data_IF_289511039321
#
_entry.id   IF_289511039321
#
_cell.length_a   1.000
_cell.length_b   1.000
_cell.length_c   1.000
_cell.angle_alpha   90.00
_cell.angle_beta   90.00
_cell.angle_gamma   90.00
#
_symmetry.space_group_name_H-M   'P 1'
#
loop_
_entity.id
_entity.type
_entity.pdbx_description
1 polymer ?
#
# COMPACT_ATOMS: atom_id res chain seq x y z
N UNK A 1 2.73 10.21 -18.46
CA UNK A 1 3.06 9.25 -17.08
C UNK A 1 3.95 10.14 -16.43
N UNK A 2 3.64 10.05 -15.13
CA UNK A 2 4.43 10.82 -14.00
C UNK A 2 5.82 9.62 -14.04
N UNK A 3 6.97 10.27 -13.44
CA UNK A 3 8.21 9.33 -13.72
C UNK A 3 7.66 8.35 -12.30
N UNK A 4 7.21 8.59 -10.76
CA UNK A 4 7.19 8.16 -10.22
C UNK A 4 5.28 7.89 -10.24
N UNK A 5 4.99 6.36 -10.47
CA UNK A 5 3.15 6.23 -10.19
C UNK A 5 3.06 4.77 -9.18
N UNK A 6 1.98 5.48 -8.26
CA UNK A 6 1.65 4.11 -6.87
C UNK A 6 0.59 3.66 -7.12
N UNK A 7 0.64 2.20 -6.87
CA UNK A 7 -1.10 1.57 -6.69
C UNK A 7 -0.91 0.66 -5.35
N UNK A 8 -1.92 1.29 -5.05
CA UNK A 8 -2.52 0.76 -3.49
C UNK A 8 -3.53 -0.23 -3.50
N UNK A 9 -3.71 -0.99 -2.17
CA UNK A 9 -5.13 -2.07 -2.56
C UNK A 9 -5.37 -2.84 -0.68
N UNK A 10 -6.09 -3.40 -0.66
CA UNK A 10 -6.60 -3.83 0.54
C UNK A 10 -7.12 -5.16 -0.05
N UNK A 11 -6.91 -6.36 0.45
CA UNK A 11 -7.95 -7.34 0.44
C UNK A 11 -8.02 -8.27 1.57
N UNK A 12 -9.12 -8.67 1.83
CA UNK A 12 -9.85 -9.43 3.09
C UNK A 12 -9.18 -11.09 2.56
N UNK A 13 -7.97 -11.22 2.53
CA UNK A 13 -7.58 -13.12 1.86
C UNK A 13 -8.06 -13.81 2.63
N UNK A 14 -9.29 -13.69 3.46
CA UNK A 14 -9.78 -14.69 4.25
C UNK A 14 -9.18 -15.17 5.14
N UNK A 15 -8.67 -14.29 6.15
CA UNK A 15 -7.97 -14.62 7.37
C UNK A 15 -8.75 -14.95 8.59
N UNK A 16 -9.21 -15.81 8.58
CA UNK A 16 -10.41 -16.89 9.76
C UNK A 16 -9.73 -16.28 11.10
N UNK A 17 -8.66 -17.07 11.56
CA UNK A 17 -8.03 -16.13 12.72
C UNK A 17 -7.65 -15.05 13.59
N UNK A 18 -7.51 -14.47 12.57
CA UNK A 18 -7.10 -12.78 12.56
C UNK A 18 -8.09 -12.12 12.18
N UNK A 19 -9.23 -12.75 11.23
CA UNK A 19 -9.92 -11.19 10.26
C UNK A 19 -9.34 -10.03 10.35
N UNK A 20 -7.79 -9.72 9.87
CA UNK A 20 -7.43 -8.67 9.15
C UNK A 20 -7.08 -8.86 7.96
N UNK A 21 -7.28 -7.86 7.31
CA UNK A 21 -7.06 -7.49 5.75
C UNK A 21 -5.73 -7.38 5.48
N UNK A 22 -5.24 -7.80 4.48
CA UNK A 22 -3.86 -7.26 3.84
C UNK A 22 -3.58 -6.17 2.83
N UNK A 23 -2.89 -5.29 4.03
CA UNK A 23 -2.64 -3.93 3.00
C UNK A 23 -1.33 -4.62 1.34
N UNK A 24 -1.46 -3.80 0.57
CA UNK A 24 -0.48 -3.94 -0.22
C UNK A 24 -0.62 -2.68 -1.26
N UNK A 25 0.88 -2.49 -1.56
CA UNK A 25 1.59 -1.43 -2.60
C UNK A 25 2.38 -1.99 -3.44
N UNK A 26 2.46 -1.19 -4.56
CA UNK A 26 3.38 -0.95 -5.59
C UNK A 26 3.88 0.32 -6.29
N UNK A 27 5.28 0.53 -6.41
CA UNK A 27 5.65 1.58 -6.90
C UNK A 27 6.31 1.64 -7.99
N UNK A 28 6.18 2.42 -8.88
CA UNK A 28 6.94 2.28 -10.36
C UNK A 28 7.98 3.52 -10.92
N UNK A 29 9.08 3.48 -10.76
CA UNK A 29 9.60 4.04 -11.61
C UNK A 29 9.62 4.34 -13.32
N UNK A 30 9.68 5.18 -13.96
CA UNK A 30 9.65 4.88 -15.05
C UNK A 30 9.20 3.23 -15.68
N UNK A 31 7.54 2.95 -15.36
CA UNK A 31 6.83 1.55 -15.58
C UNK A 31 8.07 0.63 -15.11
N UNK A 32 9.23 0.78 -14.36
CA UNK A 32 9.59 -0.39 -13.47
C UNK A 32 9.09 -0.40 -11.92
N UNK A 33 8.88 -1.42 -11.96
CA UNK A 33 8.36 -1.29 -10.82
C UNK A 33 9.85 -1.38 -9.49
N UNK A 34 9.63 -0.86 -8.81
CA UNK A 34 11.03 -0.34 -7.65
C UNK A 34 10.83 -0.68 -5.95
N UNK A 35 9.11 -0.76 -5.63
CA UNK A 35 9.19 -1.19 -4.45
C UNK A 35 7.41 -1.37 -4.54
N UNK A 36 7.71 -3.04 -3.56
CA UNK A 36 6.01 -3.38 -3.28
C UNK A 36 6.30 -4.24 -1.78
N UNK A 37 5.18 -3.69 -1.49
CA UNK A 37 5.04 -4.58 0.22
C UNK A 37 3.76 -5.02 0.13
N UNK A 38 3.30 -6.11 1.08
CA UNK A 38 2.16 -6.79 1.64
C UNK A 38 2.26 -7.13 2.73
N UNK A 39 1.33 -6.66 3.78
CA UNK A 39 1.49 -6.47 5.66
C UNK A 39 0.10 -6.92 5.68
N UNK A 40 -0.15 -8.07 6.84
CA UNK A 40 -1.18 -7.91 7.54
C UNK A 40 -1.51 -6.21 7.77
N UNK A 41 -2.68 -6.38 8.19
CA UNK A 41 -3.16 -4.60 8.93
C UNK A 41 -2.77 -4.73 10.68
N UNK A 42 -2.77 -4.21 11.16
CA UNK A 42 -2.08 -4.03 12.61
C UNK A 42 -3.07 -4.48 13.42
N UNK A 43 -4.39 -3.42 12.74
CA UNK A 43 -6.00 -4.00 13.36
C UNK A 43 -7.13 -4.10 12.22
N UNK A 44 -8.01 -4.70 12.76
CA UNK A 44 -9.40 -5.17 12.27
C UNK A 44 -10.00 -4.34 11.88
N UNK A 45 -10.12 -4.06 10.43
CA UNK A 45 -10.73 -3.27 9.70
C UNK A 45 -12.58 -3.51 9.57
N UNK A 46 -13.22 -2.81 9.52
CA UNK A 46 -14.79 -2.95 10.02
C UNK A 46 -15.32 -2.99 8.55
N UNK A 47 -14.72 -2.76 7.34
CA UNK A 47 -15.05 -3.09 5.72
C UNK A 47 -14.27 -2.93 5.04
N UNK A 48 -13.60 -2.77 3.72
CA UNK A 48 -13.20 -2.61 2.68
C UNK A 48 -12.55 -1.05 3.01
N UNK A 49 -13.80 -0.37 3.00
CA UNK A 49 -13.25 1.47 2.97
C UNK A 49 -12.35 1.34 4.12
N UNK A 50 -12.31 1.88 5.52
CA UNK A 50 -11.14 1.53 6.46
C UNK A 50 -10.01 0.99 6.42
N UNK A 51 -10.05 -0.32 5.51
CA UNK A 51 -8.43 -1.15 5.25
C UNK A 51 -8.00 -0.57 4.58
N UNK A 52 -8.74 0.28 3.01
CA UNK A 52 -8.10 0.79 2.13
C UNK A 52 -7.43 2.27 2.17
N UNK A 53 -8.04 2.70 3.30
CA UNK A 53 -7.79 3.93 3.88
C UNK A 53 -5.91 3.44 5.07
N UNK A 54 -6.42 2.60 5.28
CA UNK A 54 -5.05 2.04 6.09
C UNK A 54 -3.87 1.80 4.96
N UNK A 55 -4.04 0.82 4.22
CA UNK A 55 -3.27 0.69 3.01
C UNK A 55 -3.12 1.83 2.62
N UNK A 56 -3.58 2.19 1.72
CA UNK A 56 -3.43 4.29 1.69
C UNK A 56 -2.37 5.03 2.09
N UNK A 57 -2.41 5.26 3.70
CA UNK A 57 -2.02 5.73 4.15
C UNK A 57 -0.36 4.86 4.68
N UNK A 58 -0.01 3.94 4.70
CA UNK A 58 1.01 2.77 4.31
C UNK A 58 2.08 3.43 2.90
N UNK A 59 1.09 3.67 1.98
CA UNK A 59 1.07 3.90 0.63
C UNK A 59 1.69 5.40 0.26
N UNK A 60 1.24 5.61 1.00
CA UNK A 60 1.73 7.32 0.76
C UNK A 60 2.87 7.88 1.57
N UNK A 61 3.57 7.33 2.74
CA UNK A 61 4.53 7.34 3.67
C UNK A 61 5.53 6.54 2.44
N UNK A 62 5.38 5.47 1.73
CA UNK A 62 6.51 5.26 0.64
C UNK A 62 6.95 5.92 -0.37
N UNK A 63 5.51 6.69 -1.00
CA UNK A 63 5.66 7.83 -1.76
C UNK A 63 6.42 8.73 -1.37
N UNK A 64 6.28 9.33 -0.30
CA UNK A 64 6.83 10.63 0.29
C UNK A 64 8.49 10.17 0.51
N UNK A 65 8.82 8.46 0.73
CA UNK A 65 10.40 8.69 0.89
C UNK A 65 10.61 8.05 -0.42
N UNK A 66 10.12 7.53 -1.63
CA UNK A 66 10.62 7.80 -2.70
C UNK A 66 10.72 9.04 -3.02
N UNK A 67 10.51 9.96 -3.34
CA UNK A 67 9.78 11.09 -3.92
C UNK A 67 11.45 12.17 -3.13
N UNK A 68 11.48 11.81 -1.83
CA UNK A 68 12.83 12.27 -0.90
C UNK A 68 14.04 11.78 -1.21
N UNK A 69 13.50 10.46 -2.02
CA UNK A 69 14.72 9.68 -2.46
C UNK A 69 15.53 9.70 -4.10
N UNK A 70 14.44 10.44 -4.69
CA UNK A 70 14.42 10.69 -6.63
C UNK A 70 14.68 12.10 -5.97
N UNK A 71 14.92 12.83 -5.07
CA UNK A 71 14.78 14.69 -5.13
C UNK A 71 13.47 15.02 -6.22
N UNK A 72 12.52 14.58 -6.18
CA UNK A 72 11.44 15.24 -6.58
C UNK A 72 10.09 15.35 -4.97
#
# INVERSE_FOLDING_TARGET
MDALEGYVDADYAGNIDTRKYLSGFVFTLFDISVTLKANQQSIVALSTTPAEYIALVEGVKEAIWLKSMIGE
#
